data_IF_664701556528
#
_entry.id   IF_664701556528
#
_cell.length_a   1.000
_cell.length_b   1.000
_cell.length_c   1.000
_cell.angle_alpha   90.00
_cell.angle_beta   90.00
_cell.angle_gamma   90.00
#
_symmetry.space_group_name_H-M   'P 1'
#
loop_
_entity.id
_entity.type
_entity.pdbx_description
1 polymer ?
#
# COMPACT_ATOMS: atom_id res chain seq x y z
N UNK A 1 -12.52 -14.76 21.70
CA UNK A 1 -11.66 -14.55 21.19
C UNK A 1 -11.26 -15.41 19.52
N UNK A 2 -11.76 -14.60 18.13
CA UNK A 2 -11.73 -15.21 17.33
C UNK A 2 -10.03 -15.68 16.95
N UNK A 3 -9.86 -16.73 16.49
CA UNK A 3 -8.62 -17.43 16.57
C UNK A 3 -7.62 -17.11 15.05
N UNK A 4 -6.88 -16.72 15.23
CA UNK A 4 -6.11 -16.03 14.18
C UNK A 4 -6.25 -17.16 13.02
N UNK A 5 -6.39 -18.31 13.33
CA UNK A 5 -6.70 -19.30 12.51
C UNK A 5 -7.74 -19.14 11.80
N UNK A 6 -9.19 -18.52 11.92
CA UNK A 6 -10.29 -18.32 11.48
C UNK A 6 -10.05 -17.15 10.63
N UNK A 7 -9.77 -15.76 11.15
CA UNK A 7 -8.91 -14.76 10.32
C UNK A 7 -8.58 -15.11 8.83
N UNK A 8 -7.55 -16.15 9.39
CA UNK A 8 -6.88 -16.72 8.13
C UNK A 8 -7.63 -17.28 6.80
N UNK A 9 -8.84 -18.45 7.28
CA UNK A 9 -8.98 -18.95 6.73
C UNK A 9 -10.26 -18.21 5.79
N UNK A 10 -10.78 -16.88 6.38
CA UNK A 10 -12.09 -16.12 5.97
C UNK A 10 -11.34 -14.95 4.96
N UNK A 11 -9.94 -15.27 4.96
CA UNK A 11 -9.25 -13.81 3.55
C UNK A 11 -9.26 -14.54 1.98
N UNK A 12 -9.92 -13.60 1.41
CA UNK A 12 -9.84 -14.13 -0.12
C UNK A 12 -8.77 -14.62 -0.89
N UNK A 13 -8.50 -16.22 -1.17
CA UNK A 13 -7.65 -16.33 -2.47
C UNK A 13 -7.38 -16.42 -3.47
N UNK A 14 -6.24 -16.07 -4.39
CA UNK A 14 -6.92 -15.91 -5.44
C UNK A 14 -7.09 -16.96 -6.46
N UNK A 15 -6.81 -17.99 -6.10
CA UNK A 15 -6.97 -19.25 -6.76
C UNK A 15 -8.80 -20.17 -6.22
N UNK A 16 -9.36 -18.97 -5.51
CA UNK A 16 -10.83 -19.54 -5.13
C UNK A 16 -11.86 -18.70 -6.23
N UNK A 17 -11.18 -17.65 -7.41
CA UNK A 17 -11.21 -16.97 -8.05
C UNK A 17 -11.11 -17.05 -9.56
N UNK A 18 -10.48 -18.03 -9.48
CA UNK A 18 -9.67 -17.85 -11.24
C UNK A 18 -9.76 -20.15 -11.75
N UNK A 19 -9.49 -19.94 -12.63
CA UNK A 19 -9.57 -21.33 -12.86
C UNK A 19 -7.99 -22.18 -12.51
N UNK A 20 -8.27 -23.48 -11.91
CA UNK A 20 -6.80 -24.09 -11.68
C UNK A 20 -5.65 -24.25 -12.62
N UNK A 21 -5.66 -23.82 -13.81
CA UNK A 21 -5.02 -23.77 -14.89
C UNK A 21 -4.44 -21.93 -15.50
N UNK A 22 -4.89 -21.79 -15.18
CA UNK A 22 -5.03 -19.97 -15.29
C UNK A 22 -3.11 -19.80 -14.71
N UNK A 23 -2.59 -19.06 -15.80
CA UNK A 23 -1.48 -18.66 -15.13
C UNK A 23 -1.29 -17.68 -14.91
N UNK A 24 -0.23 -17.93 -13.38
CA UNK A 24 -0.24 -16.36 -12.64
C UNK A 24 1.58 -16.12 -11.87
N UNK A 25 1.66 -14.80 -12.08
CA UNK A 25 3.16 -14.45 -11.82
C UNK A 25 3.03 -15.12 -9.87
N UNK A 26 3.90 -15.97 -10.13
CA UNK A 26 4.36 -16.08 -8.85
C UNK A 26 5.28 -15.73 -7.79
N UNK A 27 5.26 -15.56 -6.44
CA UNK A 27 6.48 -14.95 -5.85
C UNK A 27 7.98 -15.85 -5.74
N UNK A 28 9.10 -14.95 -5.95
CA UNK A 28 10.48 -15.97 -5.88
C UNK A 28 10.53 -16.51 -4.49
N UNK A 29 11.85 -16.96 -4.85
CA UNK A 29 12.61 -17.44 -3.74
C UNK A 29 13.33 -16.61 -2.62
N UNK A 30 13.21 -15.11 -3.21
CA UNK A 30 13.73 -14.34 -2.62
C UNK A 30 12.65 -13.43 -1.82
N UNK A 31 11.42 -13.11 -2.16
CA UNK A 31 10.04 -12.67 -2.07
C UNK A 31 10.42 -13.01 0.09
N UNK A 32 9.71 -11.56 0.27
CA UNK A 32 9.80 -11.94 1.64
C UNK A 32 8.39 -12.50 2.46
N UNK A 33 8.17 -13.17 3.53
CA UNK A 33 6.82 -13.60 3.96
C UNK A 33 6.19 -12.21 4.60
N UNK A 34 4.93 -12.54 4.04
CA UNK A 34 3.98 -11.35 3.61
C UNK A 34 3.40 -11.00 5.38
N UNK A 35 2.87 -10.33 6.21
CA UNK A 35 2.28 -10.06 7.43
C UNK A 35 1.24 -9.71 7.51
N UNK A 36 -0.05 -10.56 8.16
CA UNK A 36 -1.36 -9.96 8.28
C UNK A 36 -1.04 -8.95 9.04
N UNK A 37 -1.82 -7.77 9.44
CA UNK A 37 -1.87 -6.65 10.81
C UNK A 37 -2.42 -7.72 11.69
N UNK A 38 -3.93 -8.09 11.59
CA UNK A 38 -4.43 -8.36 12.62
C UNK A 38 -4.20 -9.30 12.97
N UNK A 39 -2.95 -10.45 12.91
CA UNK A 39 -2.34 -11.91 13.51
C UNK A 39 -1.34 -11.13 14.37
N UNK A 40 -0.22 -9.70 13.53
CA UNK A 40 0.70 -9.53 14.79
C UNK A 40 -0.44 -8.75 15.68
N UNK A 41 -1.54 -7.73 16.06
CA UNK A 41 -1.63 -7.24 16.95
C UNK A 41 -2.10 -8.03 17.54
N UNK A 42 -3.15 -9.17 17.03
CA UNK A 42 -3.85 -10.19 18.22
C UNK A 42 -2.44 -11.04 19.05
N UNK A 43 -1.28 -11.43 17.80
CA UNK A 43 -0.15 -12.00 18.68
C UNK A 43 0.68 -11.33 19.56
N UNK A 44 1.03 -10.07 19.27
CA UNK A 44 2.30 -8.94 19.71
C UNK A 44 2.01 -7.41 20.35
N UNK A 45 0.41 -7.35 19.91
CA UNK A 45 -0.44 -6.63 20.76
C UNK A 45 0.14 -6.65 22.16
N UNK A 46 -0.06 -5.27 23.15
CA UNK A 46 -0.08 -5.72 24.42
C UNK A 46 -1.28 -4.60 24.02
N UNK A 47 -1.97 -4.63 26.05
CA UNK A 47 -3.17 -4.24 26.11
C UNK A 47 -4.29 -4.45 25.15
N UNK A 48 -5.60 -4.10 25.46
CA UNK A 48 -6.20 -4.15 24.82
C UNK A 48 -6.92 -2.50 23.38
N UNK A 49 -7.89 -2.93 22.69
CA UNK A 49 -7.69 -1.54 22.03
C UNK A 49 -9.33 -1.02 23.00
N UNK A 50 -9.39 0.40 22.79
CA UNK A 50 -9.84 1.18 23.40
C UNK A 50 -10.95 0.98 23.02
N UNK A 51 -12.20 0.97 23.95
CA UNK A 51 -13.57 0.50 23.26
C UNK A 51 -14.03 1.81 22.06
N UNK A 52 -14.27 3.41 22.31
CA UNK A 52 -14.14 4.45 21.97
C UNK A 52 -13.22 4.06 19.96
N UNK A 53 -12.25 3.22 20.28
CA UNK A 53 -11.47 3.24 19.19
C UNK A 53 -12.21 1.98 18.07
N UNK A 54 -12.95 0.47 19.11
CA UNK A 54 -13.34 -0.33 18.14
C UNK A 54 -14.64 -0.23 17.99
N UNK A 55 -15.33 0.66 18.25
CA UNK A 55 -16.52 1.24 17.67
C UNK A 55 -16.46 2.31 16.54
N UNK A 56 -15.43 3.20 16.20
CA UNK A 56 -15.43 3.92 14.87
C UNK A 56 -14.44 2.99 14.07
N UNK A 57 -13.35 2.00 14.19
CA UNK A 57 -13.22 1.22 13.13
C UNK A 57 -13.40 0.31 12.71
N UNK A 58 -14.55 -0.60 13.56
CA UNK A 58 -15.11 -1.78 13.22
C UNK A 58 -16.19 -1.39 11.78
N UNK A 59 -16.89 -0.73 11.68
CA UNK A 59 -18.10 -0.57 10.86
C UNK A 59 -17.02 -0.36 9.47
N UNK A 60 -15.96 0.73 9.31
CA UNK A 60 -15.60 0.85 8.35
C UNK A 60 -14.44 -0.15 7.40
N UNK A 61 -13.96 -0.81 8.91
CA UNK A 61 -13.22 -2.32 8.33
C UNK A 61 -14.15 -3.27 7.96
N UNK A 62 -15.26 -3.52 8.32
CA UNK A 62 -16.32 -4.55 7.86
C UNK A 62 -16.24 -4.19 6.08
N UNK A 63 -16.80 -2.45 6.16
CA UNK A 63 -17.17 -1.91 4.05
C UNK A 63 -16.02 -2.40 3.76
N UNK A 64 -14.66 -2.14 4.38
CA UNK A 64 -13.43 -2.67 3.61
C UNK A 64 -12.86 -3.92 3.09
N UNK A 65 -13.32 -4.57 3.89
CA UNK A 65 -13.59 -6.17 3.43
C UNK A 65 -14.64 -6.62 2.51
N UNK A 66 -15.66 -5.86 2.28
CA UNK A 66 -16.41 -5.89 1.18
C UNK A 66 -15.88 -5.61 0.15
N UNK A 67 -15.04 -4.48 0.35
CA UNK A 67 -14.66 -3.95 -0.96
C UNK A 67 -13.62 -4.68 -1.73
N UNK A 68 -12.48 -5.42 -0.30
CA UNK A 68 -11.54 -6.29 -0.81
C UNK A 68 -12.36 -7.66 -1.48
N UNK A 69 -13.17 -8.22 -1.14
CA UNK A 69 -13.76 -9.22 -1.30
C UNK A 69 -14.75 -9.17 -2.53
N UNK A 70 -15.03 -8.06 -2.95
CA UNK A 70 -15.36 -7.50 -4.62
C UNK A 70 -14.53 -7.71 -5.17
N UNK A 71 -13.24 -7.21 -5.01
CA UNK A 71 -11.52 -7.28 -5.79
C UNK A 71 -11.36 -8.29 -6.10
N UNK A 72 -11.56 -9.49 -5.62
CA UNK A 72 -11.52 -10.72 -6.15
C UNK A 72 -13.04 -11.44 -6.73
N UNK A 73 -13.84 -11.10 -6.29
CA UNK A 73 -15.66 -11.48 -7.15
C UNK A 73 -15.15 -10.73 -8.53
N UNK A 74 -14.57 -10.42 -8.35
CA UNK A 74 -14.82 -9.35 -10.06
C UNK A 74 -14.13 -9.49 -11.13
N UNK A 75 -12.96 -10.21 -10.44
CA UNK A 75 -11.79 -10.85 -11.67
C UNK A 75 -12.89 -12.12 -12.94
N UNK A 76 -13.22 -12.62 -12.27
CA UNK A 76 -14.06 -13.31 -13.91
C UNK A 76 -15.02 -12.22 -14.29
N UNK A 77 -15.31 -11.27 -14.47
CA UNK A 77 -15.27 -10.40 -15.10
C UNK A 77 -14.05 -9.40 -16.11
N UNK A 78 -12.92 -10.04 -16.28
CA UNK A 78 -12.22 -9.90 -16.95
C UNK A 78 -12.65 -10.47 -18.61
N UNK A 79 -12.02 -9.80 -19.73
CA UNK A 79 -12.36 -10.25 -21.06
C UNK A 79 -11.87 -11.69 -21.38
N UNK A 80 -12.64 -12.37 -22.26
CA UNK A 80 -11.94 -13.78 -22.80
C UNK A 80 -11.23 -13.42 -23.97
N UNK A 81 -11.02 -12.48 -24.41
CA UNK A 81 -10.07 -12.01 -25.48
C UNK A 81 -9.26 -10.14 -25.06
N UNK A 82 -8.55 -10.34 -24.08
CA UNK A 82 -8.59 -9.30 -23.44
C UNK A 82 -7.42 -8.59 -24.61
N UNK A 83 -7.21 -6.66 -24.61
CA UNK A 83 -6.54 -5.83 -25.49
C UNK A 83 -5.54 -6.09 -24.58
N UNK A 84 -4.01 -5.93 -25.27
CA UNK A 84 -2.72 -5.33 -24.36
C UNK A 84 -2.41 -4.66 -25.23
N UNK A 85 -2.91 -3.47 -25.84
CA UNK A 85 -2.44 -2.25 -26.10
C UNK A 85 -3.09 -1.24 -25.98
N UNK A 86 -3.30 -0.31 -25.14
CA UNK A 86 -3.73 1.11 -24.64
C UNK A 86 -3.19 2.01 -25.57
N UNK A 87 -4.67 2.76 -26.23
CA UNK A 87 -4.57 3.86 -26.64
C UNK A 87 -4.11 5.01 -25.37
N UNK A 88 -3.74 6.56 -26.19
CA UNK A 88 -3.38 7.49 -25.54
C UNK A 88 -4.64 7.65 -25.34
N UNK A 89 -5.67 7.80 -25.75
CA UNK A 89 -7.33 8.69 -25.57
C UNK A 89 -7.70 7.69 -24.13
N UNK A 90 -7.81 6.84 -24.20
CA UNK A 90 -8.06 6.11 -23.25
C UNK A 90 -7.68 5.63 -21.75
N UNK A 91 -5.90 6.00 -22.35
CA UNK A 91 -5.17 5.88 -20.88
C UNK A 91 -5.35 8.04 -20.49
N UNK A 92 -5.63 8.92 -21.26
CA UNK A 92 -5.65 9.81 -20.60
C UNK A 92 -7.04 9.90 -19.94
N UNK A 93 -8.17 9.25 -20.66
CA UNK A 93 -9.63 9.32 -19.85
C UNK A 93 -9.45 8.48 -18.69
N UNK A 94 -8.58 7.62 -18.53
CA UNK A 94 -8.31 6.94 -17.36
C UNK A 94 -7.81 7.50 -15.96
N UNK A 95 -6.78 8.22 -16.35
CA UNK A 95 -5.83 9.12 -15.59
C UNK A 95 -7.04 10.15 -15.46
N UNK A 96 -7.72 10.90 -15.64
CA UNK A 96 -8.30 11.78 -15.69
C UNK A 96 -9.80 11.45 -14.15
N UNK A 97 -9.95 10.40 -14.75
CA UNK A 97 -11.10 9.93 -13.76
C UNK A 97 -10.91 9.26 -13.03
N UNK A 98 -9.41 8.90 -12.68
CA UNK A 98 -8.59 8.22 -11.58
C UNK A 98 -8.72 9.50 -10.33
N UNK A 99 -8.03 10.68 -11.39
CA UNK A 99 -7.75 11.79 -9.98
C UNK A 99 -9.36 12.56 -9.66
N UNK A 100 -10.22 12.67 -11.01
CA UNK A 100 -11.57 12.75 -9.99
C UNK A 100 -12.36 12.24 -8.83
N UNK A 101 -12.07 10.71 -9.14
CA UNK A 101 -12.46 10.08 -7.76
C UNK A 101 -11.44 10.00 -6.90
N UNK A 102 -10.26 10.83 -6.60
CA UNK A 102 -9.45 10.96 -5.41
C UNK A 102 -8.56 10.06 -5.28
N UNK A 103 -7.45 9.89 -6.17
CA UNK A 103 -6.25 9.31 -6.92
C UNK A 103 -5.77 10.49 -6.72
N UNK A 104 -4.81 10.73 -5.58
CA UNK A 104 -3.39 11.89 -5.25
C UNK A 104 -1.83 11.43 -6.59
N UNK A 105 -2.09 10.19 -6.84
CA UNK A 105 -0.84 10.00 -7.99
C UNK A 105 -0.94 8.93 -8.65
N UNK A 106 -0.84 8.68 -9.83
CA UNK A 106 -0.84 7.17 -10.79
C UNK A 106 1.28 7.26 -11.40
N UNK A 107 1.60 6.12 -10.68
CA UNK A 107 2.56 5.29 -11.43
C UNK A 107 2.37 4.07 -12.04
N UNK A 108 3.38 3.77 -13.14
CA UNK A 108 3.27 2.64 -14.14
C UNK A 108 4.84 1.91 -13.64
N UNK A 109 4.33 0.84 -13.41
CA UNK A 109 5.60 -0.22 -13.52
C UNK A 109 5.10 -1.69 -13.38
N UNK A 110 6.03 -2.54 -13.83
CA UNK A 110 6.28 -4.19 -13.63
C UNK A 110 6.52 -4.61 -12.05
N UNK A 111 5.88 -5.49 -11.99
CA UNK A 111 5.88 -6.07 -10.36
C UNK A 111 7.02 -7.13 -10.62
N UNK A 112 8.03 -6.90 -10.08
CA UNK A 112 9.32 -8.51 -9.77
C UNK A 112 8.38 -9.32 -9.10
N UNK A 113 8.67 -10.78 -9.02
CA UNK A 113 8.32 -11.70 -8.59
C UNK A 113 8.82 -11.53 -7.18
N UNK A 114 9.94 -10.75 -6.69
CA UNK A 114 10.59 -10.84 -5.66
C UNK A 114 9.70 -9.35 -4.96
N UNK A 115 8.62 -8.90 -4.99
CA UNK A 115 7.91 -8.14 -4.69
C UNK A 115 6.84 -9.01 -4.43
N UNK A 116 6.43 -9.71 -4.80
CA UNK A 116 5.18 -10.46 -4.33
C UNK A 116 5.14 -11.04 -2.75
N UNK A 117 4.65 -11.12 -1.55
CA UNK A 117 4.86 -11.88 -1.18
C UNK A 117 5.41 -13.84 -0.84
N UNK A 118 5.54 -14.44 -0.23
CA UNK A 118 5.98 -15.66 -0.48
C UNK A 118 5.18 -16.30 -0.21
N UNK A 119 4.35 -17.12 -1.22
CA UNK A 119 3.02 -18.32 -1.55
C UNK A 119 2.05 -17.57 -2.16
N UNK A 120 2.38 -16.14 -2.18
CA UNK A 120 1.03 -15.30 -2.95
C UNK A 120 1.42 -14.99 -4.57
N UNK A 121 0.48 -15.19 -5.30
CA UNK A 121 0.77 -14.87 -6.95
C UNK A 121 -0.38 -13.92 -6.99
N UNK A 122 -0.15 -13.41 -8.79
CA UNK A 122 -1.12 -12.29 -8.92
C UNK A 122 -1.18 -12.56 -10.05
N UNK A 123 -2.18 -12.43 -10.91
CA UNK A 123 -2.91 -12.33 -12.09
C UNK A 123 -1.35 -11.85 -13.28
N UNK A 124 -1.40 -10.50 -13.70
CA UNK A 124 -0.80 -9.72 -14.04
C UNK A 124 0.85 -9.39 -13.90
N UNK A 125 1.33 -8.98 -14.73
CA UNK A 125 3.10 -8.63 -14.70
C UNK A 125 3.01 -6.67 -13.90
N UNK A 126 2.64 -6.27 -15.01
CA UNK A 126 2.30 -5.14 -15.10
C UNK A 126 1.81 -4.46 -14.29
N UNK A 127 1.76 -3.12 -13.74
CA UNK A 127 0.84 -2.51 -12.67
C UNK A 127 0.43 -0.93 -12.80
N UNK A 128 -0.53 -0.90 -12.93
CA UNK A 128 -0.93 1.00 -12.39
C UNK A 128 -0.28 1.02 -10.52
N UNK A 129 -0.47 1.86 -10.45
CA UNK A 129 0.53 2.35 -8.65
C UNK A 129 -0.59 3.33 -8.53
N UNK A 130 -1.52 3.57 -7.40
CA UNK A 130 -1.96 4.92 -6.87
C UNK A 130 -1.54 5.17 -5.39
N UNK A 131 -1.36 6.65 -5.02
CA UNK A 131 -1.37 6.84 -4.07
C UNK A 131 -3.01 7.77 -3.59
N UNK A 132 -3.05 7.63 -2.01
CA UNK A 132 -4.34 8.70 -2.18
C UNK A 132 -3.63 9.37 -0.99
N UNK A 133 -3.84 10.64 -0.77
CA UNK A 133 -3.55 11.39 0.76
C UNK A 133 -4.55 10.79 1.71
N UNK A 134 -3.83 11.03 3.17
CA UNK A 134 -4.51 10.83 4.27
C UNK A 134 -4.80 12.67 4.67
N UNK A 135 -5.69 13.23 5.19
CA UNK A 135 -5.84 14.62 5.46
C UNK A 135 -4.66 14.85 6.56
N UNK A 136 -3.68 16.04 6.13
CA UNK A 136 -3.21 16.49 7.35
C UNK A 136 -3.76 17.10 8.93
N UNK A 137 -4.36 17.45 8.90
CA UNK A 137 -4.52 18.27 9.90
C UNK A 137 -5.33 16.67 10.74
N UNK A 138 -5.74 15.53 10.28
CA UNK A 138 -5.84 14.04 11.37
C UNK A 138 -4.65 13.67 11.70
N UNK A 139 -4.01 13.51 10.59
CA UNK A 139 -2.57 12.86 10.52
C UNK A 139 -1.02 13.81 12.02
N UNK A 140 -1.17 14.95 11.95
CA UNK A 140 -0.89 16.23 12.90
C UNK A 140 -1.58 15.77 14.29
N UNK A 141 -2.56 14.98 14.24
CA UNK A 141 -3.20 15.01 15.47
C UNK A 141 -2.45 13.30 15.99
N UNK A 142 -1.65 12.77 15.58
CA UNK A 142 -1.23 11.23 15.80
C UNK A 142 -0.15 11.57 16.82
N UNK A 143 -0.77 10.43 17.80
CA UNK A 143 -1.68 9.37 18.19
C UNK A 143 -2.68 9.74 18.79
N UNK A 144 -3.66 9.65 18.00
CA UNK A 144 -5.62 10.03 18.43
C UNK A 144 -6.74 9.42 17.56
N UNK A 145 -7.61 9.21 17.71
CA UNK A 145 -9.14 8.15 17.18
C UNK A 145 -9.28 9.71 15.93
N UNK A 146 -9.00 10.78 15.69
CA UNK A 146 -8.88 11.73 14.39
C UNK A 146 -7.70 10.84 13.24
N UNK A 147 -6.75 11.03 14.33
CA UNK A 147 -5.76 10.10 12.75
C UNK A 147 -6.07 8.51 11.79
N UNK A 148 -7.13 8.21 13.54
CA UNK A 148 -7.06 6.50 13.24
C UNK A 148 -8.51 6.36 12.17
N UNK A 149 -9.29 7.78 12.52
CA UNK A 149 -10.54 7.67 11.57
C UNK A 149 -10.19 8.09 10.19
N UNK A 150 -9.19 8.95 9.79
CA UNK A 150 -8.82 9.44 8.44
C UNK A 150 -7.56 7.86 7.33
N UNK A 151 -7.19 7.17 8.34
CA UNK A 151 -6.52 6.40 7.74
C UNK A 151 -7.27 4.84 7.63
N UNK A 152 -8.46 4.82 8.16
CA UNK A 152 -9.89 3.94 8.08
C UNK A 152 -10.51 4.28 6.50
N UNK A 153 -10.72 5.87 6.70
CA UNK A 153 -11.30 6.49 5.82
C UNK A 153 -10.72 6.00 4.49
N UNK A 154 -9.16 6.45 4.31
CA UNK A 154 -8.84 5.77 3.22
C UNK A 154 -8.37 4.95 2.46
N UNK A 155 -8.46 3.45 3.39
CA UNK A 155 -7.86 1.76 3.02
C UNK A 155 -9.90 1.94 2.16
N UNK A 156 -10.85 2.48 3.05
CA UNK A 156 -12.44 1.90 2.69
C UNK A 156 -12.30 3.10 1.23
N UNK A 157 -12.28 4.35 1.12
CA UNK A 157 -12.16 4.77 -0.10
C UNK A 157 -11.22 4.62 -1.91
N UNK A 158 -10.35 4.09 -0.85
CA UNK A 158 -9.06 3.87 -2.10
C UNK A 158 -9.41 2.38 -2.37
N UNK A 159 -9.73 1.54 -2.11
CA UNK A 159 -10.60 0.02 -1.94
C UNK A 159 -11.52 0.21 -3.03
N UNK A 160 -12.48 1.39 -2.62
CA UNK A 160 -13.63 1.41 -3.86
C UNK A 160 -13.29 2.09 -5.19
N UNK A 161 -12.54 3.16 -4.93
CA UNK A 161 -11.42 3.68 -6.12
C UNK A 161 -11.18 2.71 -7.19
N UNK A 162 -10.51 2.02 -6.19
CA UNK A 162 -9.57 0.74 -6.97
C UNK A 162 -10.56 -0.09 -8.16
N UNK A 163 -11.64 -0.75 -7.30
CA UNK A 163 -11.93 -1.54 -8.16
C UNK A 163 -13.26 -0.62 -9.25
N UNK A 164 -13.63 0.50 -8.69
CA UNK A 164 -14.08 1.29 -10.57
C UNK A 164 -13.06 1.62 -11.65
N UNK A 165 -12.05 1.91 -11.05
CA UNK A 165 -10.62 1.80 -12.15
C UNK A 165 -10.50 0.29 -12.81
N UNK A 166 -10.96 -0.43 -11.91
CA UNK A 166 -10.43 -1.69 -12.66
C UNK A 166 -12.04 -2.01 -13.56
N UNK A 167 -12.85 -2.02 -12.97
CA UNK A 167 -14.18 -1.55 -13.92
C UNK A 167 -14.07 -0.67 -14.81
N UNK A 168 -13.66 -0.03 -15.19
CA UNK A 168 -13.72 0.83 -16.19
C UNK A 168 -12.20 -0.01 -17.60
N UNK A 169 -11.42 -0.51 -17.01
CA UNK A 169 -10.73 -1.18 -18.03
C UNK A 169 -11.15 -2.00 -18.59
N UNK A 170 -11.90 -2.66 -17.86
CA UNK A 170 -12.81 -4.06 -18.11
C UNK A 170 -13.61 -3.63 -18.98
N UNK A 171 -14.46 -3.19 -18.98
CA UNK A 171 -15.49 -1.89 -19.86
C UNK A 171 -15.15 -1.85 -21.39
N UNK A 172 -13.58 -1.57 -20.88
CA UNK A 172 -12.68 -1.19 -22.85
C UNK A 172 -12.47 -2.29 -23.50
N UNK A 173 -12.24 -3.55 -22.58
CA UNK A 173 -11.75 -4.83 -23.03
C UNK A 173 -9.80 -4.95 -22.41
N UNK A 174 -9.97 -4.47 -21.27
CA UNK A 174 -8.65 -5.04 -20.27
C UNK A 174 -9.07 -5.79 -19.69
N UNK A 175 -8.07 -6.29 -19.44
CA UNK A 175 -7.90 -7.43 -18.05
C UNK A 175 -7.51 -6.32 -17.15
N UNK A 176 -7.99 -6.56 -15.70
CA UNK A 176 -7.66 -5.60 -14.64
C UNK A 176 -8.13 -6.63 -13.29
N UNK A 177 -6.61 -6.84 -12.40
CA UNK A 177 -6.72 -7.59 -11.09
C UNK A 177 -6.56 -6.08 -9.96
N UNK A 178 -8.03 -6.00 -9.84
CA UNK A 178 -7.66 -4.83 -8.02
C UNK A 178 -6.50 -5.63 -7.39
N UNK A 179 -5.80 -4.84 -7.25
CA UNK A 179 -5.02 -4.76 -6.02
C UNK A 179 -5.49 -3.96 -4.81
N UNK A 180 -6.34 -3.90 -3.60
CA UNK A 180 -6.58 -3.49 -2.70
C UNK A 180 -5.48 -3.13 -1.72
N UNK A 181 -6.10 -1.60 -1.42
CA UNK A 181 -4.65 -1.29 -0.09
C UNK A 181 -4.42 -2.03 1.21
N UNK A 182 -5.83 -2.63 1.42
CA UNK A 182 -6.05 -3.30 2.67
C UNK A 182 -5.54 -4.78 1.73
N UNK A 183 -4.85 -5.79 2.59
CA UNK A 183 -4.05 -7.23 2.09
C UNK A 183 -3.61 -7.43 1.32
N UNK A 184 -3.21 -6.40 0.54
CA UNK A 184 -2.63 -6.88 -0.77
C UNK A 184 -1.31 -7.82 -0.50
N UNK A 185 -1.30 -8.49 -2.20
CA UNK A 185 -0.48 -9.34 -2.06
C UNK A 185 0.92 -9.20 -2.59
N UNK A 186 1.28 -8.11 -2.68
CA UNK A 186 2.43 -7.53 -3.28
C UNK A 186 3.14 -6.41 -2.00
N UNK A 187 4.81 -5.38 -1.76
CA UNK A 187 4.90 -5.01 -0.89
C UNK A 187 4.98 -3.38 -1.86
N UNK A 188 3.47 -2.90 -1.57
CA UNK A 188 2.81 -1.97 -2.40
C UNK A 188 4.18 -0.83 -1.98
N UNK A 189 4.83 -0.39 -1.23
CA UNK A 189 6.31 0.86 -1.25
C UNK A 189 6.99 0.79 -1.99
N UNK A 190 7.53 -0.63 -2.27
CA UNK A 190 8.48 -0.45 -3.10
C UNK A 190 7.80 -0.63 -4.47
N UNK A 191 7.03 -1.26 -4.59
CA UNK A 191 6.04 -0.97 -6.02
C UNK A 191 5.48 0.53 -6.27
N UNK A 192 5.57 1.03 -5.46
CA UNK A 192 5.71 2.54 -6.00
C UNK A 192 6.91 3.49 -6.17
N UNK A 193 7.58 3.22 -5.55
CA UNK A 193 9.15 3.06 -5.68
C UNK A 193 9.36 3.22 -6.63
N UNK A 194 9.24 2.25 -7.18
CA UNK A 194 9.81 1.64 -8.61
C UNK A 194 8.82 2.51 -9.92
N UNK A 195 7.31 2.64 -9.43
CA UNK A 195 6.47 3.10 -10.49
C UNK A 195 7.22 4.86 -10.42
N UNK A 196 8.57 5.27 -9.73
CA UNK A 196 8.59 6.65 -9.98
C UNK A 196 7.81 7.61 -8.98
N UNK A 197 6.97 7.00 -8.03
CA UNK A 197 6.00 8.01 -7.44
C UNK A 197 6.47 8.91 -6.07
N UNK A 198 7.86 8.25 -5.28
CA UNK A 198 8.22 8.74 -4.17
C UNK A 198 9.91 7.58 -3.82
N UNK A 199 10.04 7.74 -2.81
CA UNK A 199 10.64 6.99 -2.51
C UNK A 199 11.00 6.69 -1.17
N UNK A 200 11.24 5.08 -0.68
CA UNK A 200 11.46 4.20 0.97
C UNK A 200 12.02 5.36 1.86
N UNK A 201 11.53 5.69 2.81
CA UNK A 201 12.29 6.14 3.86
C UNK A 201 12.51 5.46 4.98
N UNK A 202 13.67 6.16 6.18
CA UNK A 202 13.98 5.08 6.85
C UNK A 202 12.78 3.85 7.66
N UNK A 203 11.56 4.78 7.95
CA UNK A 203 10.22 3.65 8.47
C UNK A 203 9.70 2.95 7.42
N UNK A 204 10.22 2.37 6.32
CA UNK A 204 9.65 1.78 5.41
C UNK A 204 8.18 1.83 4.73
N UNK A 205 8.29 3.26 4.45
CA UNK A 205 6.67 3.86 3.95
C UNK A 205 7.50 4.39 2.91
N UNK A 206 6.85 4.80 1.54
CA UNK A 206 6.61 5.54 0.22
C UNK A 206 7.00 7.01 1.10
N UNK A 207 8.17 8.01 0.67
CA UNK A 207 7.63 9.02 0.91
C UNK A 207 7.45 9.77 -0.63
N UNK A 208 6.47 10.74 -1.04
CA UNK A 208 6.10 11.29 -2.11
C UNK A 208 6.34 12.95 -1.77
N UNK A 209 6.63 13.56 -3.14
CA UNK A 209 7.18 15.18 -2.48
C UNK A 209 5.49 16.39 -1.98
N UNK A 210 4.90 15.70 -2.05
CA UNK A 210 3.44 16.07 -1.82
C UNK A 210 2.74 16.29 -0.78
N UNK A 211 2.75 14.60 -0.20
CA UNK A 211 2.41 14.31 0.86
C UNK A 211 3.29 13.60 2.12
N UNK A 212 4.56 13.67 1.78
CA UNK A 212 5.48 12.75 2.53
C UNK A 212 5.24 11.53 2.74
N UNK A 213 5.36 10.80 3.89
CA UNK A 213 4.48 9.29 4.04
C UNK A 213 2.54 9.20 4.13
N UNK A 214 2.27 10.85 4.04
CA UNK A 214 0.92 10.73 4.88
C UNK A 214 0.01 9.77 3.85
N UNK A 215 -0.01 9.24 3.26
CA UNK A 215 -0.79 8.27 2.23
C UNK A 215 -1.26 6.79 2.03
N UNK A 216 -1.98 6.39 1.36
CA UNK A 216 -1.95 4.75 1.08
C UNK A 216 -1.91 4.39 -0.18
N UNK A 217 -1.49 3.54 -0.78
CA UNK A 217 -1.25 2.82 -1.78
C UNK A 217 -2.00 1.48 -1.98
N UNK A 218 -2.75 1.70 -3.47
CA UNK A 218 -2.96 0.23 -3.57
C UNK A 218 -2.23 -0.04 -5.15
N UNK A 219 -2.76 -0.98 -5.63
CA UNK A 219 -2.32 -0.97 -7.57
C UNK A 219 -3.94 -1.77 -8.12
N UNK A 220 -3.85 -1.30 -9.60
CA UNK A 220 -3.92 -2.76 -10.41
C UNK A 220 -3.10 -3.34 -11.46
N UNK A 221 -2.84 -4.33 -11.33
CA UNK A 221 -2.45 -5.49 -11.85
C UNK A 221 -3.23 -5.59 -13.40
N UNK A 222 -2.33 -5.48 -14.55
CA UNK A 222 -3.03 -5.71 -15.81
C UNK A 222 -1.93 -6.53 -16.88
N UNK A 223 -2.20 -6.87 -18.16
CA UNK A 223 -1.13 -7.31 -18.98
C UNK A 223 -0.81 -6.57 -20.26
N UNK A 224 -1.34 -4.97 -20.09
CA UNK A 224 -1.54 -3.86 -20.86
C UNK A 224 0.36 -3.75 -20.92
N UNK A 225 0.84 -3.75 -22.13
CA UNK A 225 2.23 -3.44 -22.66
C UNK A 225 2.78 -2.36 -22.72
N UNK A 226 2.21 -1.67 -23.02
CA UNK A 226 2.64 -0.27 -23.34
C UNK A 226 2.04 0.85 -22.40
N UNK A 227 2.36 0.19 -21.01
CA UNK A 227 1.63 1.47 -20.13
C UNK A 227 3.49 1.95 -19.83
N UNK A 228 3.26 3.68 -19.69
CA UNK A 228 4.50 4.90 -19.93
C UNK A 228 4.95 4.37 -18.50
N UNK A 229 5.74 3.35 -18.43
CA UNK A 229 6.70 2.61 -17.30
C UNK A 229 7.71 3.97 -16.75
N UNK A 230 8.24 4.09 -15.65
CA UNK A 230 9.10 4.27 -15.02
C UNK A 230 10.33 4.33 -15.05
N UNK A 231 11.45 5.19 -16.14
CA UNK A 231 12.69 5.09 -16.55
C UNK A 231 13.32 5.11 -15.25
N UNK A 232 13.41 6.25 -14.68
CA UNK A 232 14.35 6.36 -13.54
C UNK A 232 13.20 7.09 -12.28
N UNK A 233 13.34 6.96 -11.13
CA UNK A 233 13.09 7.58 -9.89
C UNK A 233 14.32 8.77 -9.46
N UNK A 234 13.45 9.83 -9.83
CA UNK A 234 14.38 11.35 -9.40
C UNK A 234 14.25 11.60 -7.83
N UNK A 235 13.22 10.46 -7.13
CA UNK A 235 13.32 10.32 -5.68
C UNK A 235 14.41 9.88 -5.17
N UNK A 236 14.92 9.01 -5.36
CA UNK A 236 15.93 8.33 -4.83
C UNK A 236 16.74 9.27 -3.85
N UNK A 237 17.19 10.34 -3.66
CA UNK A 237 17.91 11.18 -3.15
C UNK A 237 17.30 11.11 -1.85
N UNK A 238 15.82 10.71 -1.45
CA UNK A 238 15.56 10.64 -0.22
C UNK A 238 15.79 10.01 0.76
N UNK A 239 16.60 8.40 -0.06
CA UNK A 239 17.16 7.94 0.81
C UNK A 239 18.62 7.85 1.33
N UNK A 240 19.16 8.84 0.85
CA UNK A 240 20.62 9.97 1.49
C UNK A 240 19.93 10.67 2.38
N UNK A 241 19.32 11.74 2.39
CA UNK A 241 18.39 12.54 3.27
C UNK A 241 17.77 11.91 4.52
N UNK A 242 17.22 10.48 4.25
CA UNK A 242 16.92 9.53 5.42
C UNK A 242 18.22 9.13 6.27
N UNK A 243 19.17 8.80 5.81
CA UNK A 243 20.39 8.17 6.17
C UNK A 243 20.97 9.46 7.62
N UNK A 244 20.90 10.41 6.97
CA UNK A 244 21.08 11.39 8.40
C UNK A 244 20.23 11.81 9.28
N UNK A 245 19.06 12.07 8.37
CA UNK A 245 17.98 12.52 9.35
C UNK A 245 17.29 12.07 10.77
N UNK A 246 16.91 10.67 10.15
CA UNK A 246 16.41 9.87 11.94
C UNK A 246 15.84 10.23 12.82
N UNK A 247 14.60 10.94 12.46
CA UNK A 247 13.98 11.71 13.11
C UNK A 247 12.70 10.78 13.49
N UNK A 248 12.13 10.06 12.60
CA UNK A 248 10.88 8.46 12.54
C UNK A 248 11.75 8.22 13.61
N UNK A 249 12.79 7.55 13.76
CA UNK A 249 13.45 6.09 14.64
C UNK A 249 13.74 6.94 16.21
N UNK A 250 13.59 8.24 15.97
CA UNK A 250 14.02 9.16 17.90
C UNK A 250 12.40 9.00 18.21
N UNK A 251 11.73 9.74 17.11
CA UNK A 251 10.31 9.48 17.64
C UNK A 251 9.28 8.25 17.88
N UNK A 252 9.83 7.18 17.51
CA UNK A 252 9.00 5.73 17.84
C UNK A 252 8.93 5.79 18.75
N UNK A 253 7.56 5.57 19.81
CA UNK A 253 7.29 5.55 20.63
C UNK A 253 7.86 4.45 21.50
N UNK A 254 8.22 3.10 20.66
CA UNK A 254 8.32 1.64 20.88
C UNK A 254 10.05 1.38 20.41
N UNK A 255 10.49 2.00 19.73
CA UNK A 255 12.15 1.85 19.11
C UNK A 255 11.46 0.95 18.16
N UNK A 256 10.13 1.17 17.44
CA UNK A 256 10.64 -0.28 16.53
C UNK A 256 11.09 -0.12 15.38
N UNK A 257 11.20 0.95 14.81
CA UNK A 257 12.00 1.85 13.70
C UNK A 257 13.98 1.16 13.80
N UNK A 258 14.26 0.59 12.73
CA UNK A 258 15.90 0.62 13.09
C UNK A 258 16.44 1.55 12.46
N UNK A 259 17.79 1.78 13.35
CA UNK A 259 18.65 2.70 12.59
C UNK A 259 19.22 2.37 11.25
N UNK A 260 19.17 0.89 11.20
CA UNK A 260 19.95 0.09 9.89
C UNK A 260 19.04 -0.84 9.27
N UNK A 261 18.47 -0.48 8.28
CA UNK A 261 17.42 -1.53 8.24
C UNK A 261 18.38 -2.75 7.82
N UNK A 262 17.07 -4.01 8.62
CA UNK A 262 17.90 -5.40 7.98
C UNK A 262 17.55 -5.85 7.06
N UNK A 263 18.42 -6.27 6.28
CA UNK A 263 19.03 -6.54 5.07
C UNK A 263 18.86 -7.98 5.21
N UNK A 264 17.18 -8.30 4.10
CA UNK A 264 16.45 -10.15 4.23
C UNK A 264 17.78 -10.48 3.12
N UNK A 265 17.89 -10.06 1.64
CA UNK A 265 18.63 -9.91 0.63
C UNK A 265 18.34 -8.96 -0.18
N UNK A 266 19.20 -9.09 -1.52
CA UNK A 266 19.43 -7.78 -2.36
C UNK A 266 18.53 -6.50 -2.62
N UNK A 267 16.88 -7.11 -2.69
CA UNK A 267 15.74 -6.61 -3.10
C UNK A 267 15.56 -6.07 -1.81
N UNK A 268 15.22 -6.79 -0.75
CA UNK A 268 14.37 -6.56 0.14
C UNK A 268 15.06 -6.37 2.00
N UNK A 269 14.48 -5.04 2.65
CA UNK A 269 14.77 -4.60 3.08
C UNK A 269 13.64 -4.52 4.69
N UNK A 270 14.06 -5.04 6.07
CA UNK A 270 13.15 -4.58 6.95
C UNK A 270 13.89 -3.70 7.70
N UNK A 271 12.56 -2.67 7.49
CA UNK A 271 12.83 -1.27 8.41
C UNK A 271 12.20 -1.12 9.51
N UNK A 272 11.65 -1.97 10.43
CA UNK A 272 10.70 -1.96 11.51
C UNK A 272 10.83 -3.59 12.27
N UNK A 273 10.81 -3.23 13.58
CA UNK A 273 10.52 -4.73 14.30
C UNK A 273 8.87 -4.52 14.51
N UNK A 274 8.13 -5.06 13.24
CA UNK A 274 7.02 -5.00 13.43
C UNK A 274 6.38 -5.79 15.01
N UNK A 275 6.97 -6.34 15.75
CA UNK A 275 6.29 -6.99 17.16
C UNK A 275 6.49 -5.56 17.84
N UNK A 276 7.38 -5.00 17.72
CA UNK A 276 7.37 -3.65 18.76
C UNK A 276 6.40 -2.56 18.44
N UNK A 277 6.53 -2.46 17.17
CA UNK A 277 5.13 -1.71 16.48
C UNK A 277 3.89 -1.89 16.75
N UNK A 278 3.43 -3.29 16.70
CA UNK A 278 2.10 -3.68 17.10
C UNK A 278 1.69 -2.97 18.78
N UNK A 279 2.69 -2.91 19.66
CA UNK A 279 2.39 -2.65 20.84
C UNK A 279 1.87 -1.11 21.10
N UNK A 280 2.57 -0.06 20.86
CA UNK A 280 1.78 1.44 20.38
C UNK A 280 0.36 1.20 19.36
N UNK A 281 0.09 0.43 18.60
CA UNK A 281 -0.62 0.31 17.76
C UNK A 281 -1.85 -0.29 17.94
N UNK A 282 -1.76 -0.95 19.05
CA UNK A 282 -2.90 -1.67 19.73
C UNK A 282 -3.42 -0.49 21.05
N UNK A 283 -2.58 -0.20 21.65
CA UNK A 283 -3.09 1.03 22.54
C UNK A 283 -3.50 2.31 22.01
N UNK A 284 -2.79 2.50 21.41
CA UNK A 284 -2.58 4.31 20.60
C UNK A 284 -3.36 4.61 19.23
N UNK A 285 -4.16 3.85 19.13
CA UNK A 285 -5.11 3.88 18.37
C UNK A 285 -4.64 3.70 16.91
N UNK A 286 -4.40 2.71 16.63
CA UNK A 286 -3.31 2.73 15.39
C UNK A 286 -1.96 3.22 15.03
N UNK A 287 -1.29 4.11 16.03
CA UNK A 287 -0.28 5.07 16.11
C UNK A 287 -0.38 6.03 15.14
N UNK A 288 0.81 5.85 13.93
CA UNK A 288 1.64 6.71 13.03
C UNK A 288 2.19 8.27 13.27
N UNK A 289 2.87 7.67 14.40
CA UNK A 289 4.07 8.64 15.27
C UNK A 289 4.78 9.13 13.96
N UNK A 290 5.25 8.30 13.60
CA UNK A 290 6.71 8.20 12.76
C UNK A 290 6.27 8.77 11.30
N UNK A 291 4.76 9.21 10.67
CA UNK A 291 4.50 10.03 9.41
C UNK A 291 4.28 11.23 10.05
N UNK A 292 3.32 11.20 11.18
CA UNK A 292 3.63 12.75 12.15
C UNK A 292 5.20 13.63 12.01
N UNK A 293 5.60 12.57 12.58
CA UNK A 293 7.66 13.29 12.78
C UNK A 293 8.17 13.31 11.76
N UNK A 294 7.58 12.67 10.37
CA UNK A 294 8.58 12.95 9.16
C UNK A 294 8.84 14.26 8.92
N UNK A 295 10.41 14.71 8.44
CA UNK A 295 10.61 15.93 8.21
C UNK A 295 9.29 16.05 6.67
N UNK A 296 9.47 15.21 5.50
CA UNK A 296 8.86 15.29 4.58
C UNK A 296 7.46 15.60 4.89
N UNK A 297 6.96 15.36 6.14
CA UNK A 297 5.61 15.59 6.33
C UNK A 297 5.38 16.98 6.92
N UNK A 298 6.34 17.58 7.98
CA UNK A 298 6.16 18.62 8.66
C UNK A 298 6.96 20.01 7.34
N UNK A 299 7.91 19.47 6.76
CA UNK A 299 8.31 20.99 5.61
C UNK A 299 8.19 20.30 4.54
N UNK A 300 8.01 21.37 3.47
CA UNK A 300 8.24 20.99 1.75
C UNK A 300 9.24 20.48 1.24
N UNK A 301 8.79 19.88 0.63
CA UNK A 301 9.94 18.71 -0.11
C UNK A 301 11.27 19.54 -0.58
N UNK A 302 10.51 20.44 -1.56
CA UNK A 302 11.79 21.41 -2.57
C UNK A 302 12.43 21.99 -1.49
N UNK A 303 11.93 22.52 -0.65
CA UNK A 303 13.20 23.32 0.02
C UNK A 303 13.91 22.37 1.43
N UNK A 304 13.42 20.70 1.40
CA UNK A 304 14.22 20.03 1.69
C UNK A 304 15.39 19.83 0.79
N UNK A 305 15.30 19.44 -0.33
CA UNK A 305 15.94 19.09 -1.64
C UNK A 305 16.93 19.80 -1.93
N UNK A 306 16.53 21.26 -1.94
CA UNK A 306 17.20 22.52 -2.18
C UNK A 306 18.25 22.95 -0.96
N UNK A 307 18.68 22.39 0.18
CA UNK A 307 19.44 22.31 1.17
C UNK A 307 20.31 20.78 1.69
N UNK A 308 19.53 20.03 1.01
CA UNK A 308 20.21 18.52 1.02
C UNK A 308 21.44 18.33 -0.56
N UNK A 309 20.98 18.92 -1.56
CA UNK A 309 21.48 18.61 -2.64
C UNK A 309 22.32 19.71 -3.17
#
# INVERSE_FOLDING_TARGET
MLSVKIIKKNLPKLRDYIDLDTVTVKSSKKSPVGLIVPEIVLTYGKGKMKKDDLIVTMPKMVKTIIEVKKSYKTLKNNPLKAKTIIDEKTLNEFKKYAYEIGISDIGFTKVEPSMIFSGKEILFANAFVFTMEMKKESIEKAPSLDSKQEIFRTYLELGKVVNKLSSFLRERGFNAQAGPALGGDVIYPLLAEKAGLGALGKHGLLITPKFGPSLRIAAIYTDIENLPFSEKNEHLWIKSFCEKCGRCVSKCPSNAIYKDAKVINETNKVCIDYKKCAVPFTINYGCSVCIKECSFFRNDYYKIKEKFI
#
